data_IF_526148235739
#
_entry.id   IF_526148235739
#
_cell.length_a   1.000
_cell.length_b   1.000
_cell.length_c   1.000
_cell.angle_alpha   90.00
_cell.angle_beta   90.00
_cell.angle_gamma   90.00
#
_symmetry.space_group_name_H-M   'P 1'
#
loop_
_entity.id
_entity.type
_entity.pdbx_description
1 polymer ?
#
# COMPACT_ATOMS: atom_id res chain seq x y z
N UNK A 1 18.88 -17.61 -1.45
CA UNK A 1 18.60 -16.14 -1.24
C UNK A 1 19.81 -15.31 -1.45
N UNK A 2 20.89 -15.37 -2.21
CA UNK A 2 21.89 -14.19 -2.15
C UNK A 2 21.35 -13.62 -3.18
N UNK A 3 21.33 -14.37 -4.41
CA UNK A 3 21.15 -14.43 -5.61
C UNK A 3 19.61 -13.00 -5.95
N UNK A 4 18.80 -13.77 -5.13
CA UNK A 4 17.09 -13.07 -5.66
C UNK A 4 17.40 -11.96 -4.39
N UNK A 5 17.90 -11.31 -3.94
CA UNK A 5 18.19 -10.27 -3.03
C UNK A 5 18.65 -9.27 -4.45
N UNK A 6 20.02 -9.72 -5.02
CA UNK A 6 20.68 -9.13 -6.23
C UNK A 6 19.59 -8.73 -7.24
N UNK A 7 18.98 -9.40 -7.47
CA UNK A 7 18.15 -8.98 -8.76
C UNK A 7 16.73 -8.40 -8.10
N UNK A 8 16.29 -8.02 -6.90
CA UNK A 8 15.46 -6.98 -6.50
C UNK A 8 16.48 -5.67 -6.05
N UNK A 9 17.33 -5.55 -5.63
CA UNK A 9 18.31 -4.44 -5.34
C UNK A 9 18.55 -3.67 -7.28
N UNK A 10 18.91 -4.35 -7.85
CA UNK A 10 19.14 -3.95 -9.04
C UNK A 10 17.64 -2.87 -9.70
N UNK A 11 16.97 -3.95 -9.79
CA UNK A 11 15.51 -3.35 -9.83
C UNK A 11 15.27 -1.93 -8.86
N UNK A 12 15.37 -1.80 -8.00
CA UNK A 12 15.48 -0.95 -7.17
C UNK A 12 16.31 0.34 -7.08
N UNK A 13 17.32 0.35 -7.22
CA UNK A 13 18.13 1.14 -7.80
C UNK A 13 18.05 1.99 -9.27
N UNK A 14 17.22 1.59 -10.21
CA UNK A 14 16.60 1.77 -11.57
C UNK A 14 15.07 2.62 -10.60
N UNK A 15 14.70 2.26 -10.41
CA UNK A 15 13.59 3.13 -9.54
C UNK A 15 13.80 4.43 -8.43
N UNK A 16 14.77 4.39 -7.92
CA UNK A 16 15.58 5.35 -6.64
C UNK A 16 16.40 6.42 -7.78
N UNK A 17 16.84 6.10 -8.63
CA UNK A 17 16.99 6.74 -9.95
C UNK A 17 16.15 7.75 -10.46
N UNK A 18 15.18 6.96 -10.82
CA UNK A 18 13.93 7.87 -11.69
C UNK A 18 13.74 8.29 -10.64
N UNK A 19 13.06 7.97 -10.00
CA UNK A 19 12.23 9.46 -8.19
C UNK A 19 13.24 9.60 -8.16
N UNK A 20 14.49 9.49 -7.93
CA UNK A 20 15.69 11.23 -7.61
C UNK A 20 15.62 11.99 -8.85
N UNK A 21 15.47 11.56 -10.36
CA UNK A 21 15.59 12.57 -11.36
C UNK A 21 14.15 13.34 -11.41
N UNK A 22 13.45 12.88 -10.72
CA UNK A 22 11.40 13.12 -10.84
C UNK A 22 11.93 14.85 -9.57
N UNK A 23 12.86 14.46 -8.69
CA UNK A 23 12.62 15.11 -7.32
C UNK A 23 11.72 14.75 -6.24
N UNK A 24 11.29 13.95 -6.66
CA UNK A 24 10.13 13.29 -5.09
C UNK A 24 10.90 12.68 -3.83
N UNK A 25 10.58 12.72 -2.98
CA UNK A 25 10.60 12.38 -1.66
C UNK A 25 9.73 10.45 -1.60
N UNK A 26 10.10 9.85 -0.99
CA UNK A 26 9.56 8.50 -0.59
C UNK A 26 8.41 8.83 -0.38
N UNK A 27 7.80 9.80 0.28
CA UNK A 27 6.44 10.20 1.29
C UNK A 27 5.36 10.85 -0.41
N UNK A 28 6.25 11.84 -1.33
CA UNK A 28 5.58 11.77 -2.59
C UNK A 28 5.43 10.56 -3.65
N UNK A 29 6.01 9.35 -3.77
CA UNK A 29 5.92 8.50 -4.23
C UNK A 29 5.13 7.38 -3.43
N UNK A 30 4.83 7.56 -2.04
CA UNK A 30 3.49 7.48 -1.22
C UNK A 30 2.26 7.05 -1.72
N UNK A 31 2.30 9.00 -1.78
CA UNK A 31 1.08 10.03 -1.59
C UNK A 31 0.55 9.51 -3.34
N UNK A 32 1.46 9.25 -4.07
CA UNK A 32 0.83 8.58 -5.59
C UNK A 32 0.55 7.39 -5.46
N UNK A 33 0.88 6.36 -5.10
CA UNK A 33 0.74 5.27 -5.29
C UNK A 33 0.08 4.43 -4.41
N UNK A 34 -0.20 5.18 -3.16
CA UNK A 34 -1.01 4.36 -1.62
C UNK A 34 -0.07 3.29 -1.22
N UNK A 35 1.30 3.11 -1.46
CA UNK A 35 2.49 2.44 -0.87
C UNK A 35 2.38 3.30 0.28
N UNK A 36 2.83 2.49 1.60
CA UNK A 36 3.74 2.47 2.51
C UNK A 36 5.12 2.97 2.39
N UNK A 37 5.45 4.16 2.61
CA UNK A 37 6.97 4.52 2.43
C UNK A 37 7.77 3.29 3.09
N UNK A 38 7.71 2.40 3.83
CA UNK A 38 8.47 1.42 3.98
C UNK A 38 8.56 0.01 2.80
N UNK A 39 7.53 0.33 2.41
CA UNK A 39 7.67 -0.68 1.02
C UNK A 39 8.38 -0.22 -0.12
N UNK A 40 8.33 1.28 -0.31
CA UNK A 40 9.27 1.97 -1.26
C UNK A 40 10.76 1.78 -0.96
N UNK A 41 10.76 1.73 0.43
CA UNK A 41 12.34 1.81 0.65
C UNK A 41 12.87 0.62 0.61
N UNK A 42 11.73 -0.37 0.83
CA UNK A 42 12.53 -1.80 0.99
C UNK A 42 12.82 -2.39 -0.50
N UNK A 43 11.53 -1.90 -1.26
CA UNK A 43 12.32 -1.74 -3.04
C UNK A 43 13.26 -1.10 -3.37
N UNK A 44 13.92 -0.23 -2.49
CA UNK A 44 14.62 0.51 -3.06
C UNK A 44 16.44 0.01 -2.71
N UNK A 45 16.34 -0.97 -1.39
CA UNK A 45 16.91 -1.46 -0.71
C UNK A 45 17.32 -2.76 -1.21
N UNK A 46 16.23 -3.33 -2.23
CA UNK A 46 16.27 -4.75 -2.22
C UNK A 46 16.31 -5.64 -0.95
N UNK A 47 15.21 -5.16 -0.58
CA UNK A 47 15.21 -6.11 1.08
C UNK A 47 14.01 -7.04 0.76
N UNK A 48 14.37 -8.12 -0.10
CA UNK A 48 13.11 -9.30 -0.27
C UNK A 48 12.61 -9.55 0.67
N UNK A 49 13.13 -10.11 1.84
CA UNK A 49 12.78 -10.98 2.88
C UNK A 49 11.64 -9.85 3.91
N UNK A 50 11.45 -8.30 3.32
CA UNK A 50 10.47 -7.60 4.09
C UNK A 50 8.77 -8.57 3.32
N UNK A 51 9.29 -8.93 1.67
CA UNK A 51 8.36 -8.83 1.08
C UNK A 51 7.64 -10.75 1.32
N UNK A 52 8.50 -11.83 1.99
CA UNK A 52 7.72 -12.53 2.49
C UNK A 52 6.86 -12.89 2.73
N UNK A 53 5.39 -12.71 2.74
CA UNK A 53 4.30 -12.63 3.73
C UNK A 53 3.23 -11.77 2.33
N UNK A 54 4.61 -11.23 1.31
CA UNK A 54 3.20 -10.13 0.70
C UNK A 54 3.84 -10.46 -1.02
N UNK A 55 4.79 -11.76 -1.02
CA UNK A 55 5.44 -11.78 -2.24
C UNK A 55 4.61 -11.85 -3.71
N UNK A 56 3.89 -12.16 -3.63
CA UNK A 56 2.59 -12.71 -4.53
C UNK A 56 1.91 -11.04 -5.49
N UNK A 57 2.33 -10.00 -4.16
CA UNK A 57 2.08 -8.44 -4.27
C UNK A 57 3.21 -7.66 -4.78
N UNK A 58 4.29 -8.11 -4.98
CA UNK A 58 5.58 -7.09 -4.74
C UNK A 58 6.00 -6.67 -6.60
N UNK A 59 5.06 -7.89 -7.71
CA UNK A 59 4.91 -6.99 -8.85
C UNK A 59 4.23 -5.94 -9.72
N UNK A 60 2.86 -5.96 -8.25
CA UNK A 60 2.33 -4.81 -8.61
C UNK A 60 3.20 -3.52 -7.41
N UNK A 61 3.20 -3.52 -6.53
CA UNK A 61 3.78 -2.52 -6.15
C UNK A 61 5.23 -1.72 -6.36
N UNK A 62 6.16 -2.61 -7.58
CA UNK A 62 7.26 -2.48 -8.55
C UNK A 62 6.25 -1.84 -9.71
N UNK A 63 4.99 -2.38 -10.19
CA UNK A 63 4.66 -1.23 -11.18
C UNK A 63 3.88 -0.11 -11.25
N UNK A 64 3.06 -0.25 -9.75
CA UNK A 64 2.85 1.04 -9.11
C UNK A 64 4.20 2.61 -9.07
N UNK A 65 5.00 1.75 -8.31
CA UNK A 65 6.30 2.61 -8.41
C UNK A 65 6.92 3.19 -9.26
N UNK A 66 7.13 2.38 -10.45
CA UNK A 66 7.33 2.55 -11.90
C UNK A 66 6.48 3.54 -12.83
N UNK A 67 5.23 3.19 -12.55
CA UNK A 67 4.33 4.56 -13.18
C UNK A 67 4.73 5.65 -12.34
N UNK A 68 4.51 6.05 -11.15
CA UNK A 68 4.72 6.94 -10.20
C UNK A 68 5.85 8.10 -10.55
N UNK A 69 7.08 7.56 -11.15
CA UNK A 69 8.31 7.86 -11.21
C UNK A 69 8.30 8.11 -13.15
N UNK A 70 7.47 8.04 -13.96
CA UNK A 70 6.95 7.48 -15.17
C UNK A 70 7.85 7.17 -15.84
N UNK A 71 8.83 5.60 -15.24
CA UNK A 71 9.95 4.40 -15.37
C UNK A 71 8.81 3.59 -16.48
N UNK A 72 9.10 3.01 -17.58
CA UNK A 72 8.65 1.80 -17.97
C UNK A 72 8.66 0.44 -17.54
N UNK A 73 7.58 0.29 -16.89
CA UNK A 73 7.25 -1.06 -16.24
C UNK A 73 7.80 -2.28 -17.55
N UNK A 74 7.68 -1.90 -18.86
CA UNK A 74 7.83 -3.38 -19.38
C UNK A 74 9.15 -3.45 -19.87
N UNK A 75 10.45 -2.45 -19.13
CA UNK A 75 11.81 -2.64 -18.95
C UNK A 75 12.48 -3.83 -18.03
N UNK A 76 11.74 -3.60 -17.03
CA UNK A 76 11.71 -4.32 -15.78
C UNK A 76 10.93 -5.92 -15.50
N UNK A 77 9.78 -5.75 -16.11
CA UNK A 77 8.99 -6.66 -16.09
C UNK A 77 9.37 -8.05 -15.71
N UNK A 78 9.79 -8.47 -16.95
CA UNK A 78 10.52 -10.14 -17.00
C UNK A 78 11.38 -10.23 -16.10
N UNK A 79 12.12 -9.42 -15.43
CA UNK A 79 12.52 -9.31 -14.20
C UNK A 79 12.22 -9.80 -12.96
N UNK A 80 11.29 -9.08 -12.81
CA UNK A 80 10.04 -8.73 -11.59
C UNK A 80 9.21 -10.21 -11.65
N UNK A 81 8.81 -10.65 -12.90
CA UNK A 81 8.11 -11.79 -12.22
C UNK A 81 8.80 -13.50 -12.65
N UNK A 82 10.21 -12.98 -12.72
CA UNK A 82 11.06 -14.30 -12.02
C UNK A 82 11.93 -14.10 -10.85
N UNK A 83 11.64 -12.95 -10.54
CA UNK A 83 12.13 -12.56 -9.05
C UNK A 83 10.99 -13.49 -8.52
N UNK A 84 9.62 -12.76 -8.62
CA UNK A 84 8.74 -13.45 -7.26
C UNK A 84 8.10 -14.83 -7.69
N UNK A 85 8.58 -15.29 -9.17
CA UNK A 85 8.58 -16.63 -9.51
C UNK A 85 9.84 -17.89 -8.39
N UNK A 86 10.93 -16.96 -8.64
CA UNK A 86 12.33 -17.51 -7.49
C UNK A 86 12.22 -17.56 -6.50
N UNK A 87 11.20 -16.73 -5.47
CA UNK A 87 10.91 -16.38 -4.27
C UNK A 87 10.26 -17.20 -3.95
N UNK A 88 8.60 -17.31 -5.03
CA UNK A 88 7.73 -18.27 -4.32
C UNK A 88 8.08 -19.72 -4.14
N UNK A 89 9.10 -20.46 -4.89
CA UNK A 89 9.75 -21.36 -4.93
C UNK A 89 10.75 -21.60 -3.97
N UNK A 90 11.54 -20.71 -3.50
CA UNK A 90 11.94 -21.19 -1.96
C UNK A 90 11.54 -21.23 -0.71
N UNK A 91 10.38 -20.23 -1.10
CA UNK A 91 9.01 -20.37 0.46
C UNK A 91 8.67 -21.59 0.06
N UNK A 92 8.27 -22.45 -0.53
CA UNK A 92 7.65 -23.40 -0.68
C UNK A 92 8.44 -24.76 -0.13
N UNK A 93 9.75 -24.71 -1.06
CA UNK A 93 10.98 -25.62 -0.06
C UNK A 93 11.12 -25.59 1.28
N UNK A 94 11.52 -24.06 1.47
CA UNK A 94 11.95 -24.41 3.07
C UNK A 94 10.79 -24.39 3.82
N UNK A 95 9.28 -24.25 3.58
CA UNK A 95 7.90 -24.67 4.27
C UNK A 95 8.16 -26.14 4.65
N UNK A 96 7.97 -26.93 3.17
CA UNK A 96 8.42 -28.37 2.92
C UNK A 96 9.44 -29.00 4.08
N UNK A 97 10.54 -28.50 4.05
CA UNK A 97 11.41 -28.97 5.31
C UNK A 97 11.61 -28.46 6.13
N UNK A 98 10.74 -27.24 6.60
CA UNK A 98 10.34 -27.06 7.93
C UNK A 98 9.30 -28.02 8.54
N UNK A 99 8.54 -28.77 7.87
CA UNK A 99 7.21 -29.45 7.83
C UNK A 99 8.28 -31.19 8.17
N UNK A 100 9.01 -31.32 7.38
CA UNK A 100 9.88 -33.09 7.41
C UNK A 100 10.39 -32.91 8.85
N UNK A 101 10.61 -31.95 9.73
CA UNK A 101 11.54 -32.03 11.05
C UNK A 101 10.79 -32.63 11.80
N UNK A 102 9.71 -32.64 11.99
CA UNK A 102 8.28 -32.78 12.92
C UNK A 102 7.65 -33.94 12.98
N UNK A 103 7.82 -34.87 12.41
CA UNK A 103 7.37 -36.38 11.57
C UNK A 103 8.20 -37.14 11.24
N UNK A 104 8.51 -38.78 11.78
CA UNK A 104 9.22 -40.47 11.13
C UNK A 104 8.69 -40.47 9.82
N UNK A 105 9.35 -40.11 9.36
CA UNK A 105 9.55 -40.82 7.73
C UNK A 105 8.68 -41.52 6.77
N UNK A 106 8.14 -41.27 6.06
CA UNK A 106 7.29 -42.31 5.11
C UNK A 106 7.91 -41.65 3.86
N UNK A 107 8.77 -42.06 2.98
CA UNK A 107 9.18 -42.32 1.48
C UNK A 107 8.11 -41.91 1.00
N UNK A 108 8.02 -40.84 0.21
CA UNK A 108 7.19 -40.64 -0.79
C UNK A 108 8.39 -39.91 -1.98
N UNK A 109 7.84 -41.18 -2.91
CA UNK A 109 8.21 -40.85 -4.06
C UNK A 109 7.98 -39.93 -5.42
N UNK A 110 8.76 -38.95 -5.41
CA UNK A 110 8.50 -37.78 -6.37
C UNK A 110 8.36 -38.13 -7.51
N UNK A 111 7.53 -38.58 -8.31
CA UNK A 111 7.30 -38.45 -9.65
C UNK A 111 6.73 -37.24 -9.98
N UNK A 112 7.81 -36.80 -10.60
CA UNK A 112 7.17 -34.86 -10.99
C UNK A 112 6.39 -35.66 -12.94
N UNK A 113 5.35 -35.72 -12.48
CA UNK A 113 4.35 -35.28 -13.89
C UNK A 113 4.07 -33.95 -13.85
N UNK A 114 5.04 -33.37 -15.10
CA UNK A 114 4.61 -32.11 -15.89
C UNK A 114 3.01 -32.27 -16.67
N UNK A 115 2.22 -31.72 -15.39
CA UNK A 115 0.74 -32.22 -16.16
C UNK A 115 0.57 -30.41 -16.94
N UNK A 116 0.67 -30.50 -18.55
CA UNK A 116 0.25 -29.27 -18.77
C UNK A 116 -1.59 -28.65 -17.88
N UNK A 117 -1.64 -27.37 -18.02
CA UNK A 117 -2.39 -26.60 -17.69
C UNK A 117 -3.47 -26.77 -18.63
N UNK A 118 -4.87 -27.51 -17.90
CA UNK A 118 -6.01 -27.52 -18.87
C UNK A 118 -6.53 -26.12 -18.53
N UNK A 119 -7.10 -25.35 -18.63
CA UNK A 119 -8.01 -24.51 -18.98
C UNK A 119 -9.29 -24.75 -18.70
N UNK A 120 -9.64 -24.30 -17.72
CA UNK A 120 -11.07 -24.69 -17.19
C UNK A 120 -12.20 -24.35 -18.06
N UNK A 121 -12.81 -25.19 -18.78
CA UNK A 121 -13.55 -24.50 -19.89
C UNK A 121 -14.95 -23.80 -18.98
N UNK A 122 -15.09 -24.08 -17.87
CA UNK A 122 -16.15 -23.14 -16.86
C UNK A 122 -16.06 -21.73 -17.22
N UNK A 123 -14.57 -21.94 -16.63
CA UNK A 123 -14.23 -20.39 -16.92
C UNK A 123 -14.19 -19.32 -17.88
N UNK A 124 -14.15 -20.17 -19.32
CA UNK A 124 -14.22 -19.26 -20.42
C UNK A 124 -15.95 -19.09 -21.03
N UNK A 125 -16.34 -20.91 -20.38
CA UNK A 125 -18.07 -20.10 -20.54
C UNK A 125 -18.34 -19.13 -19.69
N UNK A 126 -18.24 -18.96 -18.45
CA UNK A 126 -18.22 -17.80 -17.71
C UNK A 126 -17.89 -16.45 -18.51
N UNK A 127 -16.99 -16.29 -18.97
CA UNK A 127 -16.11 -15.15 -19.38
C UNK A 127 -16.85 -14.54 -21.04
N UNK A 128 -17.12 -15.78 -21.38
CA UNK A 128 -18.01 -15.41 -23.01
C UNK A 128 -19.11 -15.02 -22.34
N UNK A 129 -20.22 -15.62 -21.54
CA UNK A 129 -21.54 -15.21 -20.77
C UNK A 129 -21.71 -13.96 -20.55
N UNK A 130 -20.84 -13.68 -19.84
CA UNK A 130 -20.56 -11.70 -19.33
C UNK A 130 -20.28 -11.19 -20.42
N UNK A 131 -19.38 -11.41 -21.14
CA UNK A 131 -19.46 -10.35 -22.40
C UNK A 131 -20.50 -10.04 -23.33
N UNK A 132 -21.35 -11.24 -23.33
CA UNK A 132 -22.46 -11.15 -24.26
C UNK A 132 -23.44 -10.61 -23.22
N UNK A 133 -23.40 -10.23 -22.34
CA UNK A 133 -24.32 -9.64 -21.54
C UNK A 133 -23.98 -8.16 -20.86
N UNK A 134 -22.33 -7.96 -21.17
CA UNK A 134 -22.20 -6.35 -21.62
C UNK A 134 -22.54 -6.02 -22.43
N UNK A 135 -22.38 -7.00 -23.57
CA UNK A 135 -23.00 -6.31 -25.04
C UNK A 135 -24.22 -6.04 -24.72
N UNK A 136 -25.24 -6.55 -24.75
CA UNK A 136 -26.61 -6.68 -24.58
C UNK A 136 -26.97 -5.39 -23.90
N UNK A 137 -26.37 -5.27 -23.00
CA UNK A 137 -26.60 -3.98 -21.98
C UNK A 137 -25.92 -2.72 -23.02
N UNK A 138 -25.03 -2.75 -23.54
CA UNK A 138 -24.54 -1.31 -24.15
C UNK A 138 -25.72 -1.27 -25.98
N UNK A 139 -25.93 -2.57 -26.32
CA UNK A 139 -26.78 -2.30 -27.36
C UNK A 139 -28.29 -1.69 -27.13
N UNK A 140 -29.21 -2.13 -25.62
CA UNK A 140 -30.34 -1.74 -25.08
C UNK A 140 -30.33 0.25 -24.42
N UNK A 141 -28.85 -0.03 -24.40
CA UNK A 141 -28.10 1.80 -24.35
C UNK A 141 -28.53 2.85 -25.25
N UNK A 142 -27.33 2.59 -26.48
CA UNK A 142 -27.49 2.94 -27.25
C UNK A 142 -29.06 2.70 -28.51
N UNK A 143 -30.07 1.98 -28.23
CA UNK A 143 -30.80 1.93 -28.98
C UNK A 143 -32.33 2.51 -27.95
N UNK A 144 -31.93 2.73 -26.28
CA UNK A 144 -33.24 3.27 -25.66
C UNK A 144 -33.22 4.77 -24.93
N UNK A 145 -31.47 4.54 -24.87
CA UNK A 145 -31.03 6.10 -24.21
C UNK A 145 -31.29 7.21 -24.85
N UNK A 146 -31.24 7.51 -26.41
CA UNK A 146 -31.33 8.92 -26.62
C UNK A 146 -33.15 9.26 -26.84
N UNK A 147 -33.96 8.49 -26.12
CA UNK A 147 -35.22 8.85 -25.60
C UNK A 147 -35.29 10.15 -24.22
N UNK A 148 -34.51 9.94 -23.49
CA UNK A 148 -34.34 10.36 -21.54
C UNK A 148 -33.46 12.11 -21.81
N UNK A 149 -32.88 12.51 -22.81
CA UNK A 149 -31.39 13.35 -22.30
C UNK A 149 -32.10 15.05 -23.22
N UNK A 150 -33.75 14.67 -23.77
CA UNK A 150 -34.06 15.97 -24.56
C UNK A 150 -34.96 16.53 -23.63
N UNK A 151 -34.20 16.99 -22.57
CA UNK A 151 -35.00 18.14 -21.48
C UNK A 151 -34.25 19.41 -21.82
N UNK A 152 -34.70 20.62 -22.75
CA UNK A 152 -34.27 21.93 -22.67
C UNK A 152 -33.34 22.63 -22.17
N UNK A 153 -31.93 23.12 -22.06
CA UNK A 153 -31.12 23.90 -20.95
C UNK A 153 -31.77 24.94 -20.18
N UNK A 154 -31.75 24.78 -19.07
CA UNK A 154 -31.87 25.54 -18.35
C UNK A 154 -30.58 27.12 -18.03
N UNK A 155 -31.47 27.88 -18.46
CA UNK A 155 -30.18 29.32 -18.07
C UNK A 155 -30.18 29.51 -16.52
N UNK A 156 -28.40 29.74 -16.43
CA UNK A 156 -28.13 30.34 -15.57
C UNK A 156 -27.68 31.54 -15.40
N UNK A 157 -28.49 32.01 -13.66
CA UNK A 157 -27.77 33.91 -13.74
C UNK A 157 -26.31 34.05 -13.11
N UNK A 158 -25.72 35.29 -13.60
CA UNK A 158 -24.51 35.49 -13.20
C UNK A 158 -24.47 36.81 -12.15
N UNK A 159 -23.03 36.29 -11.48
CA UNK A 159 -22.94 37.16 -10.48
C UNK A 159 -22.27 38.58 -11.12
N UNK A 160 -22.54 39.63 -10.53
CA UNK A 160 -21.80 40.43 -10.51
C UNK A 160 -21.56 41.14 -9.84
N UNK A 161 -19.88 41.18 -9.55
CA UNK A 161 -19.22 41.54 -8.09
C UNK A 161 -18.18 42.88 -8.28
N UNK A 162 -18.69 44.14 -7.59
CA UNK A 162 -17.87 45.67 -7.89
C UNK A 162 -16.81 45.35 -7.28
N UNK A 163 -15.58 46.02 -8.13
CA UNK A 163 -14.36 46.68 -7.43
C UNK A 163 -14.21 47.84 -7.02
N UNK A 164 -13.78 47.90 -5.90
CA UNK A 164 -12.53 49.22 -5.28
C UNK A 164 -12.14 48.78 -3.99
N UNK A 165 -10.50 48.86 -4.20
CA UNK A 165 -9.28 49.85 -4.44
C UNK A 165 -9.45 50.20 -2.71
N UNK A 166 -8.13 50.90 -2.55
CA UNK A 166 -6.92 50.09 -1.99
C UNK A 166 -6.59 51.15 -0.57
N UNK A 167 -5.68 50.45 0.42
CA UNK A 167 -5.11 51.63 1.06
C UNK A 167 -3.60 51.02 1.76
N UNK A 168 -2.42 51.65 1.11
CA UNK A 168 -1.11 51.40 1.49
C UNK A 168 -1.00 51.16 3.28
N UNK A 169 0.03 50.19 3.84
CA UNK A 169 1.23 51.10 3.96
C UNK A 169 2.13 49.72 4.21
N UNK A 170 3.29 49.83 3.85
CA UNK A 170 4.53 48.83 4.41
C UNK A 170 4.98 50.21 5.42
N UNK A 171 5.59 49.38 6.48
CA UNK A 171 6.29 49.64 7.50
C UNK A 171 6.72 48.54 8.22
N UNK A 172 8.30 48.18 8.54
CA UNK A 172 8.87 47.22 9.73
C UNK A 172 8.71 46.12 9.85
N UNK A 173 9.79 45.26 9.86
CA UNK A 173 10.02 44.33 10.29
C UNK A 173 11.10 44.92 11.40
N UNK A 174 10.56 44.75 12.91
CA UNK A 174 11.77 44.18 13.84
C UNK A 174 11.12 43.21 14.95
N UNK A 175 12.17 42.42 15.43
CA UNK A 175 12.15 41.60 15.90
C UNK A 175 11.37 41.01 17.66
N UNK A 176 10.39 40.42 17.38
CA UNK A 176 10.14 40.49 19.28
C UNK A 176 10.13 38.23 18.87
N UNK A 177 11.57 38.07 20.19
CA UNK A 177 11.74 37.08 20.62
C UNK A 177 10.60 36.68 21.52
N UNK A 178 9.86 35.72 20.82
CA UNK A 178 8.70 34.74 21.40
C UNK A 178 9.71 33.43 21.79
N UNK A 179 9.85 32.99 22.93
CA UNK A 179 10.71 31.56 23.13
C UNK A 179 9.83 30.45 22.74
N UNK A 180 10.49 29.70 21.73
CA UNK A 180 10.05 28.83 21.36
C UNK A 180 9.95 28.18 22.11
N UNK A 181 8.94 27.59 23.05
CA UNK A 181 8.11 26.41 23.86
C UNK A 181 8.55 25.34 23.06
N UNK A 182 9.43 24.69 22.92
CA UNK A 182 9.99 23.45 22.29
C UNK A 182 9.33 22.12 23.02
N UNK A 183 8.07 21.95 22.74
CA UNK A 183 6.87 20.83 22.36
C UNK A 183 7.55 19.88 21.83
N UNK A 184 7.87 18.85 22.69
CA UNK A 184 8.99 17.47 22.13
C UNK A 184 7.17 17.05 21.71
N UNK A 185 7.31 16.70 20.19
CA UNK A 185 6.69 16.22 19.72
C UNK A 185 7.00 14.39 19.50
N UNK A 186 5.73 13.48 19.89
CA UNK A 186 5.87 12.36 19.86
C UNK A 186 6.04 11.98 18.43
N UNK A 187 6.50 10.83 18.11
CA UNK A 187 6.61 10.46 16.90
C UNK A 187 6.55 9.26 16.70
N UNK A 188 5.15 8.73 15.46
CA UNK A 188 4.34 7.51 15.36
C UNK A 188 5.96 7.04 14.02
N UNK A 189 6.28 5.70 14.37
CA UNK A 189 7.11 5.05 13.63
C UNK A 189 6.21 3.68 13.27
N UNK A 190 6.32 3.53 12.04
CA UNK A 190 5.78 2.45 11.45
C UNK A 190 6.75 1.42 11.23
N UNK A 191 7.24 0.05 11.52
CA UNK A 191 8.54 -0.51 12.12
C UNK A 191 8.03 -1.97 11.22
N UNK A 192 6.63 -2.19 10.94
CA UNK A 192 6.02 -3.33 10.23
C UNK A 192 4.98 -3.17 10.04
N UNK A 193 4.14 -4.13 8.92
CA UNK A 193 3.38 -3.31 8.43
C UNK A 193 2.03 -3.59 9.30
N UNK A 194 1.92 -3.92 10.58
CA UNK A 194 0.75 -4.12 11.43
C UNK A 194 1.60 -4.00 12.83
N UNK A 195 2.77 -3.12 12.88
CA UNK A 195 3.64 -2.80 13.99
C UNK A 195 4.31 -1.42 13.92
N UNK A 196 3.24 -0.48 14.72
CA UNK A 196 3.13 1.20 15.21
C UNK A 196 4.07 0.94 16.79
N UNK A 197 5.61 1.70 16.53
CA UNK A 197 6.36 2.23 17.67
C UNK A 197 6.13 3.73 17.73
N UNK A 198 5.34 3.98 19.27
CA UNK A 198 5.58 5.34 19.50
C UNK A 198 6.57 5.69 20.10
N UNK A 199 7.42 6.52 19.79
CA UNK A 199 8.49 7.45 19.99
C UNK A 199 8.80 8.76 20.88
N UNK A 200 9.51 9.04 21.48
CA UNK A 200 9.48 10.56 21.92
C UNK A 200 8.32 11.09 23.59
N UNK A 201 8.06 9.55 23.69
CA UNK A 201 6.95 9.65 25.20
C UNK A 201 8.00 10.56 26.23
N UNK A 202 7.56 10.76 27.16
CA UNK A 202 8.52 11.70 28.41
C UNK A 202 7.73 10.58 29.54
N UNK A 203 9.45 10.08 30.24
CA UNK A 203 8.88 9.77 31.32
C UNK A 203 7.58 10.36 32.13
N UNK A 204 6.39 9.92 32.38
CA UNK A 204 5.82 10.51 34.10
C UNK A 204 5.04 12.25 33.32
N UNK A 205 4.69 11.84 32.35
CA UNK A 205 3.56 12.50 31.48
C UNK A 205 2.69 12.10 30.84
N UNK A 206 1.67 12.52 31.36
CA UNK A 206 0.13 11.84 30.60
C UNK A 206 0.00 12.01 29.16
N UNK A 207 0.22 10.39 28.90
CA UNK A 207 -0.53 10.56 27.45
C UNK A 207 -2.28 9.78 26.97
N UNK A 208 -2.71 9.96 25.77
CA UNK A 208 -3.30 9.35 25.61
C UNK A 208 -3.60 8.75 24.37
N UNK A 209 -3.44 7.79 23.41
CA UNK A 209 -3.73 7.28 22.00
C UNK A 209 -4.89 6.43 21.97
N UNK A 210 -5.62 7.29 20.74
CA UNK A 210 -6.85 7.25 20.35
C UNK A 210 -6.47 6.53 18.98
N UNK A 211 -7.13 4.76 18.90
CA UNK A 211 -7.11 3.83 17.70
C UNK A 211 -8.54 4.08 17.28
N UNK A 212 -8.67 4.15 15.63
CA UNK A 212 -9.96 4.52 15.00
C UNK A 212 -9.71 3.38 13.97
N UNK A 213 -10.46 2.83 14.41
CA UNK A 213 -10.46 1.01 13.06
C UNK A 213 -10.85 1.92 11.86
N UNK A 214 -10.76 1.27 10.85
CA UNK A 214 -11.58 1.56 8.98
C UNK A 214 -11.30 0.13 8.58
N UNK A 215 -11.41 -0.90 9.23
CA UNK A 215 -11.67 -2.25 9.13
C UNK A 215 -12.29 -2.85 9.02
N UNK A 216 -13.19 -3.59 8.59
CA UNK A 216 -14.10 -4.44 9.52
C UNK A 216 -13.78 -5.27 10.73
N UNK A 217 -12.70 -5.96 10.60
CA UNK A 217 -11.50 -6.89 11.23
C UNK A 217 -10.60 -6.60 11.40
N UNK A 218 -10.15 -6.21 12.66
CA UNK A 218 -8.54 -5.73 13.18
C UNK A 218 -8.22 -6.04 14.17
N UNK A 219 -6.70 -7.02 14.72
CA UNK A 219 -6.46 -7.75 15.93
C UNK A 219 -5.81 -7.09 16.01
N UNK A 220 -5.81 -6.21 17.14
CA UNK A 220 -4.94 -5.37 18.18
C UNK A 220 -4.13 -5.72 19.66
N UNK A 221 -3.35 -5.75 20.27
CA UNK A 221 -2.86 -6.25 20.83
C UNK A 221 -1.77 -4.53 21.59
N UNK A 222 -1.28 -4.20 22.48
CA UNK A 222 -0.97 -3.20 23.12
C UNK A 222 0.02 -3.32 24.08
N UNK A 223 1.24 -3.24 23.38
CA UNK A 223 2.56 -3.69 24.32
C UNK A 223 3.35 -2.29 24.99
N UNK A 224 3.52 -2.18 26.22
CA UNK A 224 4.43 -1.18 26.97
C UNK A 224 5.80 -1.51 27.16
N UNK A 225 7.11 -1.24 27.12
CA UNK A 225 8.22 -1.65 27.64
C UNK A 225 8.53 -3.75 26.90
N UNK A 226 7.90 -4.20 26.24
CA UNK A 226 7.71 -5.37 25.80
C UNK A 226 6.72 -6.31 26.17
N UNK A 227 5.50 -5.77 27.05
CA UNK A 227 4.83 -6.26 27.83
C UNK A 227 3.64 -5.86 27.63
N UNK A 228 2.28 -6.85 27.51
CA UNK A 228 1.25 -6.99 26.66
C UNK A 228 0.68 -5.96 27.95
N UNK A 229 -0.29 -5.37 28.05
CA UNK A 229 -0.96 -4.20 28.91
C UNK A 229 -2.22 -5.09 28.99
N UNK A 230 -3.15 -5.33 29.94
CA UNK A 230 -4.39 -5.64 30.19
C UNK A 230 -5.48 -4.83 29.67
N UNK A 231 -5.30 -3.42 29.67
CA UNK A 231 -6.14 -2.62 28.61
C UNK A 231 -5.37 -1.50 27.60
N UNK A 232 -5.87 -1.21 26.92
CA UNK A 232 -7.01 -2.09 26.21
C UNK A 232 -6.94 -3.68 25.95
N UNK A 233 -7.95 -3.97 25.91
CA UNK A 233 -8.05 -5.46 25.49
C UNK A 233 -7.47 -5.85 24.58
N UNK A 234 -6.76 -7.36 24.19
CA UNK A 234 -5.95 -7.52 22.91
C UNK A 234 -7.41 -8.56 22.10
N UNK A 235 -7.86 -8.31 21.57
CA UNK A 235 -8.79 -9.03 20.71
C UNK A 235 -8.76 -7.92 18.98
N UNK A 236 -10.11 -8.40 18.37
CA UNK A 236 -10.51 -8.26 16.91
C UNK A 236 -11.48 -7.53 17.21
N UNK A 237 -11.35 -5.98 16.95
CA UNK A 237 -12.32 -4.82 16.84
C UNK A 237 -12.68 -4.79 15.48
N UNK A 238 -13.97 -4.06 15.53
CA UNK A 238 -14.31 -3.71 14.02
C UNK A 238 -14.68 -1.80 13.52
N UNK A 239 -14.61 -1.62 12.50
CA UNK A 239 -14.91 -0.36 12.02
C UNK A 239 -15.14 0.25 13.00
N UNK A 240 -16.60 0.25 13.78
CA UNK A 240 -17.05 1.16 14.89
C UNK A 240 -16.28 0.83 16.24
N UNK A 241 -15.73 0.17 16.20
CA UNK A 241 -14.90 0.09 17.68
C UNK A 241 -14.15 1.23 17.95
N UNK A 242 -13.37 2.05 18.77
CA UNK A 242 -12.75 2.97 19.13
C UNK A 242 -11.61 2.58 20.75
N UNK A 243 -10.30 2.58 20.13
CA UNK A 243 -9.72 2.11 21.79
C UNK A 243 -9.28 3.40 21.98
N UNK A 244 -8.92 3.88 23.51
CA UNK A 244 -8.42 4.49 24.29
C UNK A 244 -7.22 4.04 25.36
N UNK A 245 -6.02 4.09 25.32
CA UNK A 245 -4.81 4.15 26.32
C UNK A 245 -4.34 5.31 27.10
N UNK A 246 -4.36 5.26 28.32
CA UNK A 246 -4.04 6.25 29.15
C UNK A 246 -2.96 6.11 30.01
#
# INVERSE_FOLDING_TARGET
MQKVGEDLETIGIKLKEARELKGYSLEDVSKKTKLLVPYIKAIEEGNVNFFTNDISYLGYYIRYYATAVDFDYEEIREEVDKLVDDVTRTLDLSELQAEDMNEPKKAIKSRINKKRKKVDVSFISFVIAGIALVGILLFVSIKYLPKLINSDPVDKPQIVLPEEKPEDEEKSVEEENSEEVETVRSELVFVEPDLIEVKGLEQGLPFEIEVIFKAPQTWIAVNVDGNQVAEPLSQTYSAEDTIKYV
#
